data_IF_265838828210
#
_entry.id   IF_265838828210
#
_cell.length_a   1.000
_cell.length_b   1.000
_cell.length_c   1.000
_cell.angle_alpha   90.00
_cell.angle_beta   90.00
_cell.angle_gamma   90.00
#
_symmetry.space_group_name_H-M   'P 1'
#
loop_
_entity.id
_entity.type
_entity.pdbx_description
1 polymer ?
#
# COMPACT_ATOMS: atom_id res chain seq x y z
N UNK A 1 3.33 5.10 -6.53
CA UNK A 1 4.56 5.78 -6.50
C UNK A 1 5.71 4.51 -6.67
N UNK A 2 6.77 5.00 -7.36
CA UNK A 2 7.80 4.62 -8.03
C UNK A 2 7.76 4.64 -9.50
N UNK A 3 8.73 4.22 -10.46
CA UNK A 3 9.05 4.93 -11.68
C UNK A 3 8.19 3.96 -12.68
N UNK A 4 7.45 4.62 -13.44
CA UNK A 4 6.12 4.17 -14.24
C UNK A 4 6.85 3.33 -15.10
N UNK A 5 6.31 2.24 -15.49
CA UNK A 5 6.37 1.12 -16.47
C UNK A 5 7.84 0.39 -15.91
N UNK A 6 8.82 0.50 -15.06
CA UNK A 6 9.97 0.35 -14.79
C UNK A 6 10.13 -1.35 -15.04
N UNK A 7 9.11 -2.16 -14.58
CA UNK A 7 9.13 -3.70 -14.34
C UNK A 7 9.00 -4.14 -15.71
N UNK A 8 8.38 -3.62 -16.55
CA UNK A 8 7.96 -4.12 -18.23
C UNK A 8 9.08 -4.09 -19.30
N UNK A 9 9.99 -2.77 -18.90
CA UNK A 9 11.36 -2.36 -19.00
C UNK A 9 12.18 -3.36 -19.27
N UNK A 10 12.48 -3.67 -17.52
CA UNK A 10 13.62 -4.86 -17.00
C UNK A 10 12.97 -6.29 -17.94
N UNK A 11 11.68 -6.53 -18.09
CA UNK A 11 10.93 -7.68 -18.66
C UNK A 11 11.30 -7.43 -20.14
N UNK A 12 11.08 -6.67 -20.50
CA UNK A 12 11.51 -6.59 -22.37
C UNK A 12 13.18 -6.39 -22.52
N UNK A 13 14.29 -5.99 -21.31
CA UNK A 13 15.67 -5.15 -22.13
C UNK A 13 16.45 -6.51 -21.35
N UNK A 14 16.14 -6.90 -20.25
CA UNK A 14 16.66 -7.22 -18.97
C UNK A 14 15.83 -8.23 -18.28
N UNK A 15 15.77 -9.50 -19.10
CA UNK A 15 15.16 -10.61 -18.06
C UNK A 15 15.41 -11.19 -17.08
N UNK A 16 16.78 -11.36 -17.47
CA UNK A 16 17.87 -11.96 -16.75
C UNK A 16 17.81 -11.82 -15.19
N UNK A 17 17.80 -10.16 -15.17
CA UNK A 17 17.76 -9.27 -13.84
C UNK A 17 16.41 -9.65 -12.97
N UNK A 18 15.53 -10.76 -13.47
CA UNK A 18 14.57 -11.36 -12.93
C UNK A 18 14.82 -12.56 -12.03
N UNK A 19 15.05 -12.99 -10.73
CA UNK A 19 15.35 -14.27 -10.20
C UNK A 19 13.97 -14.38 -9.28
N UNK A 20 12.89 -15.78 -9.83
CA UNK A 20 12.10 -15.98 -9.30
C UNK A 20 12.70 -17.14 -7.84
N UNK A 21 12.31 -17.07 -6.94
CA UNK A 21 13.11 -18.05 -5.80
C UNK A 21 11.76 -18.21 -4.88
N UNK A 22 12.16 -19.61 -3.90
CA UNK A 22 10.75 -19.92 -3.12
C UNK A 22 11.51 -18.89 -1.90
N UNK A 23 10.62 -18.27 -1.11
CA UNK A 23 10.74 -17.92 0.85
C UNK A 23 11.78 -18.40 1.41
N UNK A 24 12.07 -20.42 1.36
CA UNK A 24 12.82 -20.98 1.91
C UNK A 24 14.17 -20.40 1.13
N UNK A 25 14.41 -19.97 0.27
CA UNK A 25 15.85 -19.28 0.02
C UNK A 25 16.25 -18.23 0.54
N UNK A 26 15.16 -17.22 1.65
CA UNK A 26 15.38 -16.71 2.10
C UNK A 26 15.72 -16.45 3.70
N UNK A 27 15.76 -17.99 4.30
CA UNK A 27 15.94 -18.40 5.95
C UNK A 27 17.07 -17.79 6.25
N UNK A 28 17.00 -16.86 7.15
CA UNK A 28 17.97 -16.58 8.14
C UNK A 28 18.67 -14.92 7.79
N UNK A 29 18.02 -14.94 6.12
CA UNK A 29 18.75 -13.38 5.48
C UNK A 29 17.86 -12.70 6.27
N UNK A 30 18.23 -11.07 6.56
CA UNK A 30 17.99 -9.71 6.98
C UNK A 30 17.22 -9.06 5.68
N UNK A 31 16.06 -8.67 5.79
CA UNK A 31 15.19 -8.06 4.71
C UNK A 31 14.67 -6.94 5.08
N UNK A 32 15.45 -5.86 5.05
CA UNK A 32 14.78 -4.33 4.98
C UNK A 32 13.41 -3.89 3.96
N UNK A 33 12.17 -3.52 4.49
CA UNK A 33 10.44 -3.39 4.55
C UNK A 33 10.31 -1.99 4.05
N UNK A 34 10.45 -1.88 3.24
CA UNK A 34 9.10 -0.14 3.01
C UNK A 34 7.68 -0.39 3.60
N UNK A 35 8.03 0.38 5.39
CA UNK A 35 7.11 0.11 6.17
C UNK A 35 5.95 1.35 5.01
N UNK A 36 6.24 2.52 4.99
CA UNK A 36 5.16 3.43 4.48
C UNK A 36 4.06 2.85 3.09
N UNK A 37 4.87 1.88 2.35
CA UNK A 37 4.21 1.63 0.94
C UNK A 37 3.33 0.44 1.63
N UNK A 38 3.99 -0.55 2.46
CA UNK A 38 2.90 -1.92 3.13
C UNK A 38 1.88 -1.20 4.03
N UNK A 39 2.32 -0.28 4.84
CA UNK A 39 0.73 0.37 5.28
C UNK A 39 -0.08 0.53 4.32
N UNK A 40 0.09 1.46 3.47
CA UNK A 40 -0.64 1.54 2.38
C UNK A 40 -1.62 0.79 1.39
N UNK A 41 -0.67 -0.32 1.46
CA UNK A 41 -1.19 -1.90 0.70
C UNK A 41 -2.53 -2.27 1.72
N UNK A 42 -1.74 -2.31 3.01
CA UNK A 42 -2.97 -2.90 3.43
C UNK A 42 -4.27 -1.92 3.81
N UNK A 43 -4.30 -0.81 3.91
CA UNK A 43 -5.41 0.23 3.94
C UNK A 43 -6.19 -0.20 2.61
N UNK A 44 -5.85 -0.58 1.69
CA UNK A 44 -6.23 -0.28 0.42
C UNK A 44 -6.91 -1.88 0.46
N UNK A 45 -5.97 -3.16 0.32
CA UNK A 45 -6.80 -4.47 0.77
C UNK A 45 -7.80 -4.58 1.30
N UNK A 46 -8.25 -3.99 2.71
CA UNK A 46 -9.29 -4.24 3.00
C UNK A 46 -10.69 -3.61 2.76
N UNK A 47 -10.43 -2.64 1.98
CA UNK A 47 -11.81 -2.08 1.11
C UNK A 47 -12.30 -2.58 -0.13
N UNK A 48 -11.08 -3.91 -0.51
CA UNK A 48 -11.79 -4.68 -1.89
C UNK A 48 -11.99 -6.16 -1.11
N UNK A 49 -12.49 -6.41 -0.22
CA UNK A 49 -12.16 -7.19 0.63
C UNK A 49 -14.04 -7.51 1.13
N UNK A 50 -14.87 -6.58 1.13
CA UNK A 50 -16.30 -6.55 1.54
C UNK A 50 -16.44 -6.79 2.86
N UNK A 51 -15.11 -7.51 3.49
CA UNK A 51 -15.10 -7.85 4.94
C UNK A 51 -15.16 -6.90 5.74
N UNK A 52 -15.93 -6.53 6.94
CA UNK A 52 -16.04 -5.33 7.38
C UNK A 52 -14.59 -4.99 8.63
N UNK A 53 -14.08 -3.90 7.90
CA UNK A 53 -12.62 -3.57 7.96
C UNK A 53 -12.95 -3.61 9.57
N UNK A 54 -11.86 -4.41 10.03
CA UNK A 54 -11.77 -4.18 11.83
C UNK A 54 -11.60 -3.03 11.91
N UNK A 55 -12.51 -1.89 13.03
CA UNK A 55 -12.50 -1.05 13.38
C UNK A 55 -12.44 -1.04 15.07
N UNK A 56 -11.54 -0.02 15.36
CA UNK A 56 -11.31 0.25 16.73
C UNK A 56 -12.81 0.45 17.41
N UNK A 57 -13.30 0.56 18.78
CA UNK A 57 -13.98 1.01 19.28
C UNK A 57 -14.38 2.53 19.01
N UNK A 58 -13.80 3.35 18.73
CA UNK A 58 -13.83 4.98 18.10
C UNK A 58 -14.05 5.07 16.76
N UNK A 59 -14.14 3.96 15.71
CA UNK A 59 -14.81 3.23 14.30
C UNK A 59 -13.38 4.09 13.22
N UNK A 60 -11.75 3.70 13.91
CA UNK A 60 -10.38 4.02 13.34
C UNK A 60 -10.54 2.83 12.48
N UNK A 61 -9.72 3.10 11.33
CA UNK A 61 -9.67 1.81 10.67
C UNK A 61 -8.46 1.03 11.19
N UNK A 62 -7.93 -0.21 11.67
CA UNK A 62 -6.74 -1.37 12.30
C UNK A 62 -6.00 -2.00 10.84
N UNK A 63 -6.67 -1.91 9.87
CA UNK A 63 -6.10 -2.73 8.35
C UNK A 63 -4.73 -2.89 8.54
N UNK A 64 -4.22 -1.72 8.56
CA UNK A 64 -2.98 -1.54 8.88
C UNK A 64 -2.16 -2.48 9.96
N UNK A 65 -2.53 -2.43 10.69
CA UNK A 65 -2.12 -3.12 12.05
C UNK A 65 -2.12 -4.43 11.85
N UNK A 66 -3.10 -4.91 11.53
CA UNK A 66 -3.35 -6.62 11.27
C UNK A 66 -2.64 -6.90 10.12
N UNK A 67 -2.56 -6.18 9.35
CA UNK A 67 -1.70 -6.32 7.71
C UNK A 67 -0.42 -6.34 8.59
N UNK A 68 0.21 -5.46 9.11
CA UNK A 68 1.59 -5.47 9.67
C UNK A 68 2.20 -6.90 10.75
N UNK A 69 1.23 -7.05 11.33
CA UNK A 69 1.06 -8.33 12.51
C UNK A 69 1.20 -9.57 11.62
N UNK A 70 0.09 -9.69 10.92
CA UNK A 70 -0.46 -11.27 10.15
C UNK A 70 1.24 -11.66 8.83
N UNK A 71 1.72 -10.22 8.07
CA UNK A 71 2.60 -10.21 7.51
C UNK A 71 3.89 -10.51 8.17
N UNK A 72 4.27 -9.64 9.35
CA UNK A 72 5.52 -10.22 9.95
C UNK A 72 5.54 -11.25 10.91
N UNK A 73 4.39 -12.16 10.84
CA UNK A 73 4.40 -13.34 11.45
C UNK A 73 4.93 -13.75 10.45
N UNK A 74 3.73 -14.16 9.22
CA UNK A 74 4.51 -15.56 8.13
C UNK A 74 5.94 -14.70 7.63
N UNK A 75 6.66 -13.74 7.38
CA UNK A 75 8.01 -13.69 7.06
C UNK A 75 8.80 -14.39 7.95
N UNK A 76 8.33 -14.32 9.82
CA UNK A 76 9.53 -14.92 10.44
C UNK A 76 9.36 -16.16 10.65
N UNK A 77 8.10 -16.78 10.47
CA UNK A 77 7.99 -18.36 10.47
C UNK A 77 8.95 -19.03 9.40
N UNK A 78 9.07 -18.14 8.35
CA UNK A 78 10.04 -18.38 6.77
C UNK A 78 11.17 -18.29 7.65
N UNK A 79 11.66 -17.81 8.79
CA UNK A 79 12.84 -17.52 9.07
C UNK A 79 13.45 -16.30 9.06
N UNK A 80 13.00 -15.38 8.26
CA UNK A 80 13.13 -14.28 7.90
C UNK A 80 13.16 -13.27 8.91
N UNK A 81 14.41 -12.32 8.87
CA UNK A 81 14.50 -11.26 10.16
C UNK A 81 14.20 -10.09 8.98
N UNK A 82 12.95 -9.46 10.03
CA UNK A 82 12.57 -8.47 8.98
C UNK A 82 13.04 -6.81 10.11
N UNK A 83 13.44 -5.73 8.92
CA UNK A 83 13.59 -4.29 9.60
C UNK A 83 12.74 -4.00 8.67
N UNK A 84 11.51 -3.09 9.64
CA UNK A 84 10.83 -2.13 8.62
C UNK A 84 11.09 -0.60 8.79
N UNK A 85 11.12 -0.23 7.63
CA UNK A 85 11.86 0.97 7.50
C UNK A 85 10.64 2.25 7.13
N UNK A 86 10.98 3.28 7.68
CA UNK A 86 10.00 4.34 7.97
C UNK A 86 10.66 5.38 7.33
N UNK A 87 9.69 6.06 5.87
CA UNK A 87 10.43 7.41 5.63
C UNK A 87 10.79 8.56 6.76
N UNK A 88 11.44 9.16 6.29
CA UNK A 88 11.91 10.37 6.84
C UNK A 88 10.97 11.56 6.19
N UNK A 89 11.79 13.09 6.54
CA UNK A 89 11.59 13.87 5.52
C UNK A 89 11.80 13.79 4.12
N UNK A 90 10.85 14.09 3.45
CA UNK A 90 10.86 14.09 1.93
C UNK A 90 11.93 15.20 1.72
N UNK A 91 12.52 14.54 0.27
CA UNK A 91 13.41 15.65 -0.26
C UNK A 91 12.47 16.93 -0.71
N UNK A 92 13.88 18.11 -1.64
CA UNK A 92 12.76 19.49 -1.52
C UNK A 92 11.83 18.95 -3.25
N UNK A 93 12.75 18.57 -4.22
CA UNK A 93 12.22 17.81 -5.48
C UNK A 93 10.68 16.46 -5.50
N UNK A 94 10.44 16.51 -4.52
CA UNK A 94 9.26 15.80 -4.25
C UNK A 94 8.41 16.20 -3.72
N UNK A 95 7.89 17.59 -3.61
CA UNK A 95 7.29 18.62 -2.89
C UNK A 95 6.45 18.93 -3.96
N UNK A 96 6.58 19.22 -5.36
CA UNK A 96 6.10 19.49 -6.56
C UNK A 96 4.73 18.05 -6.63
N UNK A 97 5.19 16.57 -6.75
CA UNK A 97 4.90 15.36 -6.80
C UNK A 97 3.62 15.31 -5.20
N UNK A 98 4.29 15.29 -4.42
CA UNK A 98 3.45 15.41 -3.03
C UNK A 98 2.03 15.71 -3.16
N UNK A 99 2.56 17.62 -3.75
CA UNK A 99 1.38 18.66 -3.91
C UNK A 99 -0.05 17.73 -5.27
N UNK A 100 0.73 17.46 -6.30
CA UNK A 100 0.01 16.75 -6.99
C UNK A 100 -1.27 15.64 -6.45
N UNK A 101 -0.25 14.43 -6.06
CA UNK A 101 -0.98 13.73 -4.89
C UNK A 101 -2.19 13.74 -3.59
N UNK A 102 -1.80 15.17 -3.16
CA UNK A 102 -2.55 15.58 -2.22
C UNK A 102 -4.15 16.25 -3.32
N UNK A 103 -3.97 16.55 -4.39
CA UNK A 103 -4.95 16.89 -5.04
C UNK A 103 -5.59 15.97 -5.87
N UNK A 104 -4.84 15.14 -6.31
CA UNK A 104 -6.10 13.99 -6.49
C UNK A 104 -6.88 13.38 -5.95
N UNK A 105 -5.97 13.03 -4.77
CA UNK A 105 -6.76 12.25 -3.20
C UNK A 105 -7.96 13.08 -2.80
N UNK A 106 -7.84 14.66 -3.12
CA UNK A 106 -8.82 15.51 -2.16
C UNK A 106 -9.74 15.23 -3.37
N UNK A 107 -9.47 15.54 -4.77
CA UNK A 107 -10.62 14.51 -6.06
C UNK A 107 -11.47 13.97 -5.67
N UNK A 108 -10.53 12.62 -5.34
CA UNK A 108 -11.10 11.09 -4.96
C UNK A 108 -11.48 11.80 -3.62
N UNK A 109 -12.02 12.16 -2.87
CA UNK A 109 -12.79 12.15 -1.60
C UNK A 109 -13.97 13.02 -2.06
N UNK A 110 -13.92 13.53 -3.12
CA UNK A 110 -14.90 14.58 -3.22
C UNK A 110 -15.92 13.69 -4.55
N UNK A 111 -14.97 13.00 -5.23
CA UNK A 111 -15.87 12.25 -5.86
C UNK A 111 -16.63 10.81 -5.50
N UNK A 112 -16.04 11.07 -3.92
CA UNK A 112 -16.53 9.47 -3.14
C UNK A 112 -18.19 10.05 -2.93
N UNK A 113 -17.77 11.02 -1.93
CA UNK A 113 -18.98 12.06 -1.40
C UNK A 113 -20.27 12.14 -2.71
N UNK A 114 -19.96 12.62 -3.78
CA UNK A 114 -21.17 12.83 -4.59
C UNK A 114 -21.55 11.01 -5.42
N UNK A 115 -20.60 9.99 -5.83
CA UNK A 115 -21.09 8.93 -6.04
C UNK A 115 -21.86 8.24 -4.82
N UNK A 116 -21.53 8.75 -3.40
CA UNK A 116 -22.58 7.83 -2.36
C UNK A 116 -23.74 8.81 -2.26
N UNK A 117 -23.79 9.91 -2.56
CA UNK A 117 -25.18 10.85 -2.41
C UNK A 117 -25.77 10.01 -3.74
N UNK A 118 -25.63 9.98 -4.97
CA UNK A 118 -26.13 9.24 -5.73
C UNK A 118 -25.86 8.32 -6.31
N UNK A 119 -25.57 7.17 -5.09
CA UNK A 119 -26.40 5.57 -5.23
C UNK A 119 -25.36 5.25 -5.93
N UNK A 120 -24.57 5.57 -6.38
CA UNK A 120 -23.45 4.57 -7.66
C UNK A 120 -22.44 3.90 -6.85
N UNK A 121 -22.48 2.61 -6.09
CA UNK A 121 -22.18 1.98 -5.33
C UNK A 121 -20.56 1.46 -5.80
N UNK A 122 -20.31 1.62 -7.54
CA UNK A 122 -19.26 1.05 -8.36
C UNK A 122 -18.42 1.99 -8.45
N UNK A 123 -18.92 3.79 -8.52
CA UNK A 123 -18.20 4.77 -8.57
C UNK A 123 -17.90 4.97 -7.15
N UNK A 124 -18.83 4.95 -6.35
CA UNK A 124 -18.05 5.01 -5.14
C UNK A 124 -16.75 3.97 -4.54
N UNK A 125 -17.05 2.69 -4.57
CA UNK A 125 -15.37 2.03 -4.18
C UNK A 125 -14.54 2.26 -5.15
N UNK A 126 -14.56 2.74 -6.26
CA UNK A 126 -13.03 3.09 -7.21
C UNK A 126 -13.00 4.26 -6.58
N UNK A 127 -13.69 5.39 -6.18
CA UNK A 127 -12.89 6.33 -5.87
C UNK A 127 -12.94 6.60 -4.41
N UNK A 128 -13.14 5.76 -3.65
CA UNK A 128 -12.94 4.92 -1.83
C UNK A 128 -11.73 4.77 -2.42
N UNK A 129 -11.24 3.83 -3.01
CA UNK A 129 -9.69 3.25 -3.05
C UNK A 129 -8.85 4.17 -3.37
N UNK A 130 -8.89 5.72 -4.19
CA UNK A 130 -7.76 6.49 -4.70
C UNK A 130 -7.73 7.84 -3.27
N UNK A 131 -9.13 7.73 -2.54
CA UNK A 131 -9.06 8.42 -1.19
C UNK A 131 -7.95 8.33 -0.49
N UNK A 132 -7.87 7.08 0.28
CA UNK A 132 -7.17 6.12 1.04
C UNK A 132 -5.90 7.63 1.63
N UNK A 133 -5.81 7.49 2.35
CA UNK A 133 -4.71 7.97 3.13
C UNK A 133 -3.98 7.22 4.68
N UNK A 134 -2.26 7.12 4.99
CA UNK A 134 -2.58 6.83 5.63
C UNK A 134 -1.98 7.80 6.60
N UNK A 135 -2.51 8.15 7.78
CA UNK A 135 -2.31 9.24 8.58
C UNK A 135 -1.73 8.88 9.87
#
# INVERSE_FOLDING_TARGET
MGIKQLMKVIGDESPDAIKKKPSSSLFGRIIAIDASMSLYQFLIATQLAGHAALSAADGSNTAHLTGVLYRSVKLAEAGIKLVWVFDGRAPEEKQALLAKRREAAAGAAQALATATTEGDAAAAEMAGKRAVRVS
#
